data_IF_143180882971
#
_entry.id   IF_143180882971
#
_cell.length_a   1.000
_cell.length_b   1.000
_cell.length_c   1.000
_cell.angle_alpha   90.00
_cell.angle_beta   90.00
_cell.angle_gamma   90.00
#
_symmetry.space_group_name_H-M   'P 1'
#
loop_
_entity.id
_entity.type
_entity.pdbx_description
1 polymer ?
#
# COMPACT_ATOMS: atom_id res chain seq x y z
N UNK A 1 -24.90 -20.00 -23.63
CA UNK A 1 -23.65 -19.81 -23.53
C UNK A 1 -22.65 -18.18 -23.45
N UNK A 2 -22.75 -17.60 -22.76
CA UNK A 2 -22.05 -16.32 -23.11
C UNK A 2 -21.05 -16.08 -22.27
N UNK A 3 -19.84 -16.33 -22.34
CA UNK A 3 -18.20 -15.73 -22.37
C UNK A 3 -18.06 -15.01 -21.50
N UNK A 4 -17.00 -15.64 -20.63
CA UNK A 4 -16.30 -15.00 -20.02
C UNK A 4 -15.43 -13.42 -21.02
N UNK A 5 -16.17 -12.08 -20.68
CA UNK A 5 -15.39 -10.78 -21.05
C UNK A 5 -14.51 -10.38 -19.95
N UNK A 6 -13.31 -11.06 -20.14
CA UNK A 6 -12.15 -10.46 -19.62
C UNK A 6 -12.00 -9.13 -20.14
N UNK A 7 -12.97 -7.86 -19.39
CA UNK A 7 -13.32 -7.10 -19.39
C UNK A 7 -11.90 -5.96 -19.17
N UNK A 8 -10.46 -5.78 -20.08
CA UNK A 8 -9.87 -5.51 -20.01
C UNK A 8 -10.03 -4.06 -20.33
N UNK A 9 -11.05 -3.04 -19.23
CA UNK A 9 -11.34 -2.13 -18.62
C UNK A 9 -9.99 -0.74 -18.82
N UNK A 10 -9.94 -0.59 -20.08
CA UNK A 10 -8.36 0.21 -20.45
C UNK A 10 -9.16 1.88 -19.54
N UNK A 11 -8.50 1.65 -18.41
CA UNK A 11 -8.21 3.67 -17.73
C UNK A 11 -8.29 4.41 -18.93
N UNK A 12 -9.15 5.02 -19.03
CA UNK A 12 -8.74 6.30 -20.04
C UNK A 12 -7.74 7.28 -19.17
N UNK A 13 -6.82 7.13 -19.34
CA UNK A 13 -5.58 8.36 -18.71
C UNK A 13 -6.08 9.81 -19.45
N UNK A 14 -6.79 10.63 -18.71
CA UNK A 14 -7.50 12.09 -19.05
C UNK A 14 -6.23 12.94 -19.33
N UNK A 15 -6.18 13.68 -20.66
CA UNK A 15 -5.26 14.19 -21.26
C UNK A 15 -6.12 15.99 -21.02
N UNK A 16 -7.31 16.18 -20.93
CA UNK A 16 -7.86 17.68 -21.56
C UNK A 16 -7.04 18.13 -20.22
N UNK A 17 -7.41 19.55 -20.09
CA UNK A 17 -7.23 20.27 -19.28
C UNK A 17 -8.24 20.57 -17.57
N UNK A 18 -9.88 19.94 -18.37
CA UNK A 18 -10.25 19.60 -17.28
C UNK A 18 -10.43 18.61 -16.27
N UNK A 19 -9.22 17.77 -16.77
CA UNK A 19 -8.81 16.63 -15.97
C UNK A 19 -7.67 17.33 -14.72
N UNK A 20 -6.75 18.54 -14.99
CA UNK A 20 -6.03 18.65 -14.00
C UNK A 20 -6.88 19.59 -12.85
N UNK A 21 -7.70 19.34 -13.08
CA UNK A 21 -9.04 19.75 -11.52
C UNK A 21 -9.62 18.30 -10.96
N UNK A 22 -9.68 17.66 -11.47
CA UNK A 22 -9.68 15.76 -10.75
C UNK A 22 -8.63 15.37 -10.60
N UNK A 23 -7.10 16.11 -10.91
CA UNK A 23 -6.27 15.04 -10.30
C UNK A 23 -5.91 16.44 -9.14
N UNK A 24 -6.02 17.77 -9.15
CA UNK A 24 -5.61 18.35 -8.08
C UNK A 24 -6.71 18.03 -6.88
N UNK A 25 -7.89 17.67 -7.03
CA UNK A 25 -9.06 17.35 -6.32
C UNK A 25 -8.52 16.12 -5.66
N UNK A 26 -8.04 15.09 -6.36
CA UNK A 26 -7.47 13.82 -5.81
C UNK A 26 -6.13 14.17 -5.30
N UNK A 27 -5.21 15.49 -5.37
CA UNK A 27 -3.97 15.30 -4.75
C UNK A 27 -4.47 15.93 -3.06
N UNK A 28 -4.93 16.78 -3.21
CA UNK A 28 -5.43 17.37 -1.79
C UNK A 28 -6.56 16.51 -1.32
N UNK A 29 -7.45 15.77 -1.84
CA UNK A 29 -7.79 14.73 -0.55
C UNK A 29 -6.59 13.71 -0.23
N UNK A 30 -6.02 13.01 -1.18
CA UNK A 30 -4.48 12.51 -0.39
C UNK A 30 -3.69 12.83 0.85
N UNK A 31 -3.31 14.66 0.02
CA UNK A 31 -2.42 15.08 1.01
C UNK A 31 -2.84 16.00 1.87
N UNK A 32 -4.29 15.95 2.08
CA UNK A 32 -5.04 17.17 2.88
C UNK A 32 -3.97 17.12 4.94
N UNK A 33 -3.86 16.10 5.12
CA UNK A 33 -3.37 15.34 6.35
C UNK A 33 -1.62 15.88 6.21
N UNK A 34 -0.75 15.82 5.47
CA UNK A 34 0.65 16.22 5.16
C UNK A 34 0.92 18.07 5.76
N UNK A 35 0.38 18.69 4.94
CA UNK A 35 0.14 20.20 6.34
C UNK A 35 -0.16 20.60 7.49
N UNK A 36 -0.81 19.41 8.11
CA UNK A 36 -1.31 19.96 9.36
C UNK A 36 0.29 20.37 10.26
N UNK A 37 0.05 20.69 11.15
CA UNK A 37 1.32 21.06 12.19
C UNK A 37 1.57 20.28 13.22
N UNK A 38 0.88 18.89 13.62
CA UNK A 38 0.56 17.79 13.87
C UNK A 38 1.30 16.84 13.11
N UNK A 39 1.50 16.61 11.65
CA UNK A 39 1.83 16.15 11.08
C UNK A 39 2.91 15.03 11.40
N UNK A 40 2.58 13.28 11.38
CA UNK A 40 3.47 12.58 11.57
C UNK A 40 3.85 11.67 10.87
N UNK A 41 4.99 11.65 10.03
CA UNK A 41 5.35 11.02 9.12
C UNK A 41 5.65 9.26 9.42
N UNK A 42 4.93 8.63 8.44
CA UNK A 42 4.98 7.27 8.47
C UNK A 42 6.61 6.75 8.11
N UNK A 43 6.62 5.85 9.43
CA UNK A 43 8.26 5.27 9.50
C UNK A 43 8.54 4.22 8.45
N UNK A 44 9.46 4.79 7.50
CA UNK A 44 10.15 3.85 6.14
C UNK A 44 11.37 3.82 6.44
N UNK A 45 11.76 3.79 7.69
CA UNK A 45 12.95 3.51 7.74
C UNK A 45 13.70 2.06 7.79
N UNK A 46 14.95 1.27 8.06
CA UNK A 46 15.40 -0.06 7.83
C UNK A 46 14.40 -1.14 8.51
N UNK A 47 14.13 -0.74 9.83
CA UNK A 47 13.09 -1.66 11.20
C UNK A 47 11.75 -1.21 10.40
N UNK A 48 11.11 -0.42 9.60
CA UNK A 48 9.93 -0.20 9.23
C UNK A 48 9.00 -1.49 8.70
N UNK A 49 10.05 -2.01 7.69
CA UNK A 49 8.88 -3.08 6.72
C UNK A 49 10.40 -4.26 7.02
N UNK A 50 10.07 -4.58 8.27
CA UNK A 50 10.49 -6.19 8.81
C UNK A 50 10.08 -6.52 8.26
N UNK A 51 10.83 -7.98 8.15
CA UNK A 51 10.27 -9.52 7.64
C UNK A 51 9.65 -9.94 8.80
N UNK A 52 8.33 -10.08 8.97
CA UNK A 52 7.68 -11.11 9.93
C UNK A 52 8.08 -12.63 9.69
N UNK A 53 9.09 -12.53 10.55
CA UNK A 53 9.13 -14.06 10.41
C UNK A 53 7.82 -14.67 10.69
N UNK A 54 7.13 -15.79 9.94
CA UNK A 54 6.11 -16.05 10.18
C UNK A 54 6.42 -17.18 11.17
N UNK A 55 5.90 -17.11 12.37
CA UNK A 55 5.94 -17.93 13.48
C UNK A 55 5.66 -19.56 12.85
N UNK A 56 5.84 -20.01 11.91
CA UNK A 56 5.25 -21.15 11.06
C UNK A 56 6.62 -22.38 10.65
N UNK A 57 7.39 -22.27 11.73
CA UNK A 57 8.08 -23.32 11.61
C UNK A 57 9.31 -23.15 12.64
N UNK A 58 8.85 -23.02 13.79
CA UNK A 58 9.18 -23.44 15.12
C UNK A 58 8.55 -24.31 16.33
N UNK A 59 8.21 -25.47 15.22
CA UNK A 59 7.69 -26.76 16.24
C UNK A 59 8.89 -27.39 16.10
N UNK A 60 10.03 -27.47 15.90
CA UNK A 60 11.12 -27.88 15.83
C UNK A 60 12.54 -27.37 16.06
N UNK A 61 12.89 -26.92 17.05
CA UNK A 61 14.31 -26.10 17.76
C UNK A 61 14.41 -26.10 19.11
N UNK A 62 13.27 -25.89 19.63
CA UNK A 62 13.20 -26.05 21.55
C UNK A 62 13.37 -27.54 21.90
N UNK A 63 14.24 -28.46 21.38
CA UNK A 63 14.65 -29.87 21.49
C UNK A 63 16.10 -29.82 22.10
N UNK A 64 16.97 -28.92 21.71
CA UNK A 64 18.32 -29.00 22.23
C UNK A 64 18.90 -27.85 22.95
N UNK A 65 18.31 -27.17 24.16
CA UNK A 65 18.52 -26.83 26.02
C UNK A 65 17.89 -27.47 26.55
N UNK A 66 17.97 -28.71 26.86
CA UNK A 66 19.37 -29.16 27.65
C UNK A 66 19.25 -29.16 29.30
N UNK A 67 18.74 -29.65 29.88
CA UNK A 67 18.70 -29.95 31.77
C UNK A 67 18.35 -28.41 32.14
#
# INVERSE_FOLDING_TARGET
AEEESNSTAQKRACNTATCVTHRLADFLSRSGGLGHSNFVPTNVGAQAFGRRKRHGFVRVQDQIHGL
#
